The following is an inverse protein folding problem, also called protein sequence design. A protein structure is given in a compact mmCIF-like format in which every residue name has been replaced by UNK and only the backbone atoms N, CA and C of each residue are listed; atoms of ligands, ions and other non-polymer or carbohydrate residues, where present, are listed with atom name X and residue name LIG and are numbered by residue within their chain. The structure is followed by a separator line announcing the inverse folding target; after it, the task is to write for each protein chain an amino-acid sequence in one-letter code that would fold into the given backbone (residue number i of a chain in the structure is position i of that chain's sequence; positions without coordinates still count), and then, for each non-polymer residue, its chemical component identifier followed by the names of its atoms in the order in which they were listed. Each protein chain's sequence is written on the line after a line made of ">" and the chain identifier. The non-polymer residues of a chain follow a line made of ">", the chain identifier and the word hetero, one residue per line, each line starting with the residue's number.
data_IF_877592449527
#
_entry.id   IF_877592449527
#
_cell.length_a   1.000
_cell.length_b   1.000
_cell.length_c   1.000
_cell.angle_alpha   90.00
_cell.angle_beta   90.00
_cell.angle_gamma   90.00
#
_symmetry.space_group_name_H-M   'P 1'
#
loop_
_entity.id
_entity.type
_entity.pdbx_description
1 polymer ?
#
# COMPACT_ATOMS: atom_id res chain seq x y z
N UNK A 1 -8.07 3.83 37.23
CA UNK A 1 -7.14 3.74 35.50
C UNK A 1 -6.88 5.41 35.42
N UNK A 2 -6.06 6.26 35.11
CA UNK A 2 -5.37 7.19 34.75
C UNK A 2 -6.09 7.35 33.44
N UNK A 3 -6.76 8.14 32.71
CA UNK A 3 -6.82 8.48 31.54
C UNK A 3 -5.27 9.19 30.74
N UNK A 4 -5.37 8.87 29.79
CA UNK A 4 -3.64 9.25 29.17
C UNK A 4 -4.15 9.87 28.01
N UNK A 5 -5.80 10.48 28.08
CA UNK A 5 -5.68 11.59 27.10
C UNK A 5 -7.01 12.04 27.63
N UNK A 6 -7.22 13.86 27.55
CA UNK A 6 -8.54 14.43 27.59
C UNK A 6 -8.84 15.00 26.28
N UNK A 7 -9.89 15.35 26.65
CA UNK A 7 -11.28 15.70 25.30
C UNK A 7 -11.62 16.67 25.92
N UNK A 8 -11.87 17.64 25.27
CA UNK A 8 -12.36 19.60 25.87
C UNK A 8 -12.60 20.03 24.38
N UNK A 9 -14.33 20.56 24.99
CA UNK A 9 -14.72 20.77 23.65
C UNK A 9 -14.89 22.36 24.42
N UNK A 10 -14.58 23.29 23.54
CA UNK A 10 -14.53 24.98 24.12
C UNK A 10 -16.02 25.53 23.70
N UNK A 11 -16.36 26.34 24.07
CA UNK A 11 -17.40 27.43 24.07
C UNK A 11 -18.03 27.46 22.38
N UNK A 12 -16.69 27.56 21.55
CA UNK A 12 -16.82 27.79 20.15
C UNK A 12 -17.23 26.54 19.32
N UNK A 13 -17.56 25.44 20.28
CA UNK A 13 -17.73 23.57 19.43
C UNK A 13 -16.09 23.49 19.29
N UNK A 14 -15.05 23.84 19.19
CA UNK A 14 -14.21 23.29 18.91
C UNK A 14 -13.58 22.36 19.68
N UNK A 15 -13.15 21.01 19.17
CA UNK A 15 -12.64 20.10 20.02
C UNK A 15 -11.24 20.22 20.29
N UNK A 16 -10.74 20.03 21.40
CA UNK A 16 -8.91 19.77 21.64
C UNK A 16 -8.53 18.63 22.25
N UNK A 17 -7.62 18.03 21.79
CA UNK A 17 -7.46 16.28 22.31
C UNK A 17 -5.94 16.67 23.24
N UNK A 18 -6.00 16.88 24.29
CA UNK A 18 -4.78 16.30 25.26
C UNK A 18 -4.40 14.76 25.28
N UNK A 19 -3.17 14.89 24.80
CA UNK A 19 -2.35 13.69 25.20
C UNK A 19 -1.25 13.25 26.49
N UNK A 20 -1.26 12.55 27.11
CA UNK A 20 -0.20 12.31 28.83
C UNK A 20 0.99 11.91 27.86
N UNK A 21 2.04 12.22 28.14
CA UNK A 21 3.76 12.07 27.50
C UNK A 21 4.06 12.19 28.68
N UNK A 22 4.33 10.95 29.65
CA UNK A 22 4.88 11.08 30.63
C UNK A 22 4.09 11.96 32.28
N UNK A 23 5.15 12.60 32.65
CA UNK A 23 3.99 13.96 33.67
C UNK A 23 3.13 14.74 32.61
N UNK A 24 3.29 15.08 31.80
CA UNK A 24 2.57 16.27 31.02
C UNK A 24 1.55 15.73 30.17
N UNK A 25 0.51 16.74 29.93
CA UNK A 25 -0.44 16.82 28.88
C UNK A 25 -0.43 17.97 27.94
N UNK A 26 -0.07 16.96 26.54
CA UNK A 26 0.33 18.11 25.35
C UNK A 26 -0.97 17.85 24.63
N UNK A 27 -1.18 19.46 23.84
CA UNK A 27 -2.35 19.90 23.23
C UNK A 27 -2.05 19.21 21.62
N UNK A 28 -2.58 18.32 21.18
CA UNK A 28 -2.59 18.24 19.84
C UNK A 28 -3.54 19.19 19.24
N UNK A 29 -2.79 19.66 18.17
CA UNK A 29 -4.07 20.69 16.93
C UNK A 29 -4.25 19.49 16.16
N UNK A 30 -4.88 20.13 15.01
CA UNK A 30 -5.79 19.41 13.98
C UNK A 30 -3.92 18.77 12.92
N UNK A 31 -3.35 20.02 12.74
CA UNK A 31 -2.28 19.75 11.80
C UNK A 31 -1.43 18.26 12.60
N UNK A 32 -1.30 18.10 13.86
CA UNK A 32 -0.47 16.98 14.46
C UNK A 32 -1.12 16.23 14.53
N UNK A 33 -2.71 16.02 14.71
CA UNK A 33 -3.51 14.88 14.32
C UNK A 33 -3.25 14.13 12.83
N UNK A 34 -3.01 15.22 11.87
CA UNK A 34 -2.92 14.80 10.60
C UNK A 34 -1.16 13.94 10.63
N UNK A 35 -0.26 14.91 11.45
CA UNK A 35 0.62 13.83 11.05
C UNK A 35 0.46 12.36 11.91
N UNK A 36 0.11 12.39 13.25
CA UNK A 36 -0.15 11.26 13.61
C UNK A 36 -0.86 10.39 12.96
N UNK A 37 -1.92 10.73 12.55
CA UNK A 37 -3.16 9.96 11.65
C UNK A 37 -2.26 8.84 10.38
N UNK A 38 -1.37 10.02 9.61
CA UNK A 38 -0.67 9.74 8.53
C UNK A 38 0.36 8.84 9.21
N UNK A 39 0.98 8.80 10.31
CA UNK A 39 2.22 7.68 10.87
C UNK A 39 1.87 6.39 11.17
N UNK A 40 0.35 6.53 11.82
CA UNK A 40 -0.33 5.41 12.46
C UNK A 40 -0.42 4.52 10.80
N UNK A 41 -1.45 5.04 9.89
CA UNK A 41 -1.93 4.76 8.37
C UNK A 41 -0.36 3.75 8.04
N UNK A 42 1.04 4.47 7.88
CA UNK A 42 1.79 4.04 7.37
C UNK A 42 2.75 2.91 8.30
N UNK A 43 2.37 2.90 9.91
CA UNK A 43 3.07 1.87 10.40
C UNK A 43 1.66 0.47 10.48
N UNK A 44 0.42 0.89 10.09
CA UNK A 44 -0.60 -0.24 9.75
C UNK A 44 -0.18 -0.79 8.02
N UNK A 45 0.40 0.02 7.42
CA UNK A 45 0.83 -0.52 5.82
C UNK A 45 -0.84 -0.32 5.41
N UNK A 46 -1.77 0.79 6.01
CA UNK A 46 -3.39 1.17 5.46
C UNK A 46 -2.62 2.33 3.86
N UNK A 47 -2.79 2.11 2.84
CA UNK A 47 -2.58 2.88 1.99
C UNK A 47 -3.28 4.33 1.77
N UNK A 48 -2.63 5.05 2.22
CA UNK A 48 -3.15 6.76 2.04
C UNK A 48 -3.76 7.05 0.72
N UNK A 49 -5.25 6.66 1.27
CA UNK A 49 -5.63 7.31 -0.36
C UNK A 49 -5.82 8.80 -0.94
N UNK A 50 -5.09 9.21 -1.62
CA UNK A 50 -4.95 10.40 -2.21
C UNK A 50 -6.33 11.28 -2.56
N UNK A 51 -6.54 12.14 -1.70
CA UNK A 51 -8.00 12.54 -1.63
C UNK A 51 -7.74 13.80 -2.59
N UNK A 52 -7.13 13.57 -4.00
CA UNK A 52 -7.31 14.44 -5.29
C UNK A 52 -8.05 13.69 -5.92
N UNK A 53 -8.72 12.59 -5.42
CA UNK A 53 -9.50 11.79 -6.71
C UNK A 53 -10.83 11.55 -5.52
N UNK A 54 -11.88 11.95 -6.67
CA UNK A 54 -13.46 12.12 -6.18
C UNK A 54 -13.82 10.88 -5.57
N UNK A 55 -14.73 10.56 -4.50
CA UNK A 55 -14.50 9.58 -3.52
C UNK A 55 -15.46 8.18 -3.90
N UNK A 56 -16.47 8.38 -5.40
CA UNK A 56 -16.81 7.50 -6.42
C UNK A 56 -15.99 7.01 -7.25
N UNK A 57 -15.25 7.79 -8.16
CA UNK A 57 -14.03 7.14 -8.11
C UNK A 57 -12.86 6.38 -8.00
N UNK A 58 -12.76 6.64 -6.26
CA UNK A 58 -11.85 5.74 -5.57
C UNK A 58 -12.26 4.38 -5.51
N UNK A 59 -13.54 4.42 -5.36
CA UNK A 59 -14.64 3.06 -5.18
C UNK A 59 -14.14 2.46 -6.37
N UNK A 60 -14.62 3.18 -7.61
CA UNK A 60 -15.10 2.03 -8.83
C UNK A 60 -13.60 1.77 -9.19
N UNK A 61 -12.59 3.19 -8.99
CA UNK A 61 -11.11 2.09 -9.03
C UNK A 61 -10.23 0.64 -8.19
N UNK A 62 -11.11 0.71 -7.14
CA UNK A 62 -10.61 -0.17 -6.28
C UNK A 62 -11.52 -1.15 -6.73
N UNK A 63 -12.73 -1.05 -6.63
CA UNK A 63 -13.90 -2.50 -7.26
C UNK A 63 -13.01 -2.82 -8.30
N UNK A 64 -12.55 -2.40 -9.41
CA UNK A 64 -11.75 -2.95 -10.58
C UNK A 64 -10.77 -3.53 -10.98
N UNK A 65 -9.65 -2.59 -9.96
CA UNK A 65 -8.64 -3.92 -9.08
C UNK A 65 -8.84 -5.40 -8.52
N UNK A 66 -9.67 -5.44 -7.74
CA UNK A 66 -10.28 -6.36 -7.43
C UNK A 66 -10.66 -7.42 -8.33
N UNK A 67 -11.48 -6.49 -8.89
CA UNK A 67 -12.31 -7.79 -10.09
C UNK A 67 -11.04 -8.39 -10.82
N UNK A 68 -10.07 -7.48 -11.58
CA UNK A 68 -8.47 -7.66 -12.47
C UNK A 68 -8.11 -9.09 -11.86
N UNK A 69 -7.95 -8.53 -10.12
CA UNK A 69 -7.21 -9.85 -9.50
C UNK A 69 -8.16 -10.84 -8.87
N UNK A 70 -9.06 -10.95 -9.29
CA UNK A 70 -10.11 -12.33 -9.38
C UNK A 70 -9.90 -12.79 -10.33
N UNK A 71 -9.83 -12.29 -11.72
CA UNK A 71 -9.75 -12.94 -12.93
C UNK A 71 -8.67 -13.09 -13.41
N UNK A 72 -7.48 -12.69 -12.75
CA UNK A 72 -6.25 -13.08 -12.98
C UNK A 72 -5.95 -14.70 -12.05
N UNK A 73 -6.46 -14.92 -11.25
CA UNK A 73 -6.64 -15.95 -10.18
C UNK A 73 -5.54 -15.19 -8.93
N UNK A 74 -5.23 -14.03 -9.06
CA UNK A 74 -4.64 -13.54 -7.66
C UNK A 74 -5.57 -13.32 -7.02
N UNK A 75 -5.45 -14.27 -5.99
CA UNK A 75 -5.81 -13.98 -4.31
C UNK A 75 -4.92 -13.21 -3.20
N UNK A 76 -4.79 -12.76 -3.20
CA UNK A 76 -3.89 -12.45 -1.94
C UNK A 76 -4.14 -13.50 -0.75
N UNK A 77 -3.38 -14.33 -0.37
CA UNK A 77 -3.30 -15.25 0.75
C UNK A 77 -3.80 -14.16 1.83
N UNK A 78 -4.57 -15.10 2.83
CA UNK A 78 -5.02 -14.16 4.35
C UNK A 78 -3.46 -13.90 5.27
N UNK A 79 -3.40 -12.93 5.83
CA UNK A 79 -2.31 -12.45 6.50
C UNK A 79 -1.75 -13.48 7.69
N UNK A 80 -2.36 -14.90 7.89
CA UNK A 80 -2.22 -16.08 8.13
C UNK A 80 -1.27 -16.97 7.23
N UNK A 81 -1.99 -17.13 6.08
CA UNK A 81 -0.93 -17.59 5.04
C UNK A 81 0.27 -16.71 4.13
N UNK A 82 0.36 -15.37 4.29
CA UNK A 82 1.58 -14.64 4.52
C UNK A 82 2.08 -14.80 5.46
N UNK A 83 2.13 -14.78 6.47
CA UNK A 83 2.99 -15.60 7.80
C UNK A 83 3.73 -16.65 7.66
N UNK A 84 2.93 -17.56 7.36
CA UNK A 84 3.31 -18.94 6.54
C UNK A 84 3.97 -18.75 5.79
N UNK A 85 4.24 -18.63 4.74
CA UNK A 85 4.75 -18.60 3.50
C UNK A 85 6.12 -17.97 3.80
N UNK A 86 5.94 -16.68 4.92
CA UNK A 86 7.25 -16.00 5.21
C UNK A 86 8.23 -16.95 6.04
N UNK A 87 7.34 -17.24 7.09
CA UNK A 87 8.30 -18.39 7.89
C UNK A 87 8.85 -19.31 7.01
N UNK A 88 8.39 -19.79 6.22
CA UNK A 88 9.12 -21.21 5.28
C UNK A 88 9.85 -20.38 3.96
N UNK A 89 9.68 -19.50 3.99
CA UNK A 89 11.23 -18.89 3.16
C UNK A 89 12.49 -18.62 3.61
N UNK A 90 12.20 -17.69 5.06
CA UNK A 90 13.18 -17.58 5.58
C UNK A 90 13.81 -18.46 6.54
N UNK A 91 13.66 -19.74 6.67
CA UNK A 91 13.73 -20.89 6.82
C UNK A 91 13.45 -20.65 8.58
N UNK A 92 12.35 -19.94 9.39
CA UNK A 92 12.40 -19.68 10.72
C UNK A 92 11.54 -20.88 11.35
N UNK A 93 12.71 -21.40 12.16
CA UNK A 93 11.97 -22.63 12.82
C UNK A 93 10.54 -22.81 13.87
N UNK A 94 10.79 -21.36 14.25
CA UNK A 94 9.65 -20.65 15.09
C UNK A 94 8.62 -19.25 14.71
N UNK A 95 7.55 -19.02 15.21
CA UNK A 95 7.38 -17.92 14.91
C UNK A 95 7.64 -16.23 15.77
N UNK A 96 8.63 -16.58 16.74
CA UNK A 96 9.20 -15.47 17.56
C UNK A 96 9.50 -14.29 16.77
N UNK A 97 10.77 -14.58 15.66
CA UNK A 97 10.92 -13.51 14.82
C UNK A 97 9.70 -12.60 14.32
N UNK A 98 9.35 -13.22 13.58
CA UNK A 98 7.69 -12.43 13.13
C UNK A 98 6.99 -11.86 13.88
N UNK A 99 6.53 -12.60 15.67
CA UNK A 99 5.96 -11.93 16.35
C UNK A 99 6.73 -10.71 17.18
N UNK A 100 7.54 -10.56 16.69
CA UNK A 100 8.31 -9.38 16.94
C UNK A 100 8.19 -7.89 16.07
N UNK A 101 8.20 -8.26 14.79
CA UNK A 101 7.81 -7.41 13.96
C UNK A 101 6.73 -6.95 13.94
N UNK A 102 7.19 -5.57 13.61
CA UNK A 102 5.21 -4.43 13.66
C UNK A 102 4.92 -4.81 12.19
N UNK A 103 3.42 -4.84 11.71
CA UNK A 103 2.93 -5.05 10.61
C UNK A 103 3.52 -4.19 9.30
N UNK A 104 3.87 -3.27 9.90
CA UNK A 104 4.37 -2.52 8.44
C UNK A 104 5.79 -2.95 7.94
N UNK A 105 7.11 -3.73 9.19
CA UNK A 105 8.06 -4.34 8.60
C UNK A 105 8.16 -5.49 8.36
N UNK A 106 6.81 -6.04 8.66
CA UNK A 106 6.34 -7.35 8.02
C UNK A 106 6.07 -7.09 6.41
N UNK A 107 5.09 -6.68 6.04
CA UNK A 107 4.63 -6.33 4.86
C UNK A 107 5.70 -6.02 3.81
N UNK A 108 6.57 -4.90 4.51
CA UNK A 108 7.71 -4.71 3.83
C UNK A 108 9.05 -5.71 3.35
N UNK A 109 9.09 -6.55 4.38
CA UNK A 109 10.01 -7.13 3.92
C UNK A 109 9.31 -8.65 2.94
N UNK A 110 7.86 -8.95 3.25
CA UNK A 110 7.43 -9.83 2.17
C UNK A 110 7.58 -9.00 1.26
N UNK A 111 7.10 -7.42 0.35
CA UNK A 111 7.18 -7.09 -0.90
C UNK A 111 8.28 -7.25 -1.28
N UNK A 112 9.66 -7.25 -0.15
CA UNK A 112 11.21 -7.42 -0.60
C UNK A 112 11.43 -8.32 -1.16
N UNK A 113 10.60 -9.78 -0.32
CA UNK A 113 11.32 -10.83 -0.91
C UNK A 113 10.64 -11.26 -2.39
N UNK A 114 9.50 -11.08 -2.69
CA UNK A 114 8.59 -11.17 -3.12
C UNK A 114 9.16 -10.31 -4.85
N UNK A 115 9.90 -9.03 -4.45
CA UNK A 115 10.41 -8.53 -6.07
C UNK A 115 11.95 -9.16 -6.07
N UNK A 116 12.88 -9.87 -5.04
CA UNK A 116 14.04 -10.74 -4.93
C UNK A 116 13.85 -11.46 -5.90
N UNK A 117 12.26 -12.12 -5.79
CA UNK A 117 12.07 -13.44 -5.99
C UNK A 117 11.52 -14.03 -7.84
N UNK A 118 10.83 -12.23 -8.06
CA UNK A 118 10.58 -11.65 -9.29
C UNK A 118 12.14 -11.67 -10.21
N UNK A 119 12.76 -10.73 -9.47
CA UNK A 119 13.94 -10.57 -10.09
C UNK A 119 14.59 -11.61 -10.46
N UNK A 120 14.71 -12.83 -9.96
CA UNK A 120 15.41 -14.02 -9.67
C UNK A 120 15.04 -14.65 -10.83
N UNK A 121 13.57 -15.13 -11.37
CA UNK A 121 12.85 -15.60 -12.21
C UNK A 121 13.02 -14.96 -13.64
N UNK A 122 12.85 -13.63 -13.50
CA UNK A 122 12.61 -12.93 -14.76
C UNK A 122 14.19 -12.79 -14.97
N UNK A 123 15.56 -12.41 -14.37
CA UNK A 123 16.54 -12.58 -14.75
C UNK A 123 17.02 -13.80 -15.64
N UNK A 124 16.12 -15.38 -15.15
CA UNK A 124 16.53 -16.70 -15.68
C UNK A 124 15.95 -16.97 -16.79
N UNK A 125 14.93 -16.47 -16.92
CA UNK A 125 14.16 -16.44 -18.17
C UNK A 125 14.53 -15.60 -19.56
N UNK A 126 15.15 -14.11 -19.01
CA UNK A 126 15.84 -13.48 -19.94
C UNK A 126 17.21 -14.06 -20.52
N UNK A 127 17.21 -14.67 -19.53
CA UNK A 127 19.20 -15.89 -19.80
C UNK A 127 18.84 -16.39 -20.64
N UNK A 128 18.00 -16.84 -20.56
CA UNK A 128 17.57 -18.50 -21.37
C UNK A 128 17.38 -18.02 -23.24
N UNK A 129 17.24 -16.90 -23.00
CA UNK A 129 16.94 -16.36 -24.82
C UNK A 129 15.78 -16.60 -25.31
N UNK A 130 14.64 -16.89 -24.19
CA UNK A 130 13.87 -17.58 -25.05
C UNK A 130 12.17 -16.54 -24.78
N UNK A 131 12.98 -15.48 -24.04
CA UNK A 131 11.57 -14.37 -23.78
C UNK A 131 12.49 -13.08 -23.82
N UNK A 132 11.80 -11.98 -24.41
CA UNK A 132 12.22 -10.57 -24.20
C UNK A 132 11.20 -9.78 -23.62
N UNK A 133 11.34 -8.84 -22.32
CA UNK A 133 10.62 -8.03 -21.80
C UNK A 133 10.39 -7.11 -22.58
N UNK A 134 9.72 -6.17 -22.78
CA UNK A 134 9.13 -4.50 -22.91
C UNK A 134 9.73 -4.01 -21.93
N UNK A 135 9.80 -3.90 -20.78
CA UNK A 135 10.01 -3.22 -19.89
C UNK A 135 11.47 -3.71 -19.24
N UNK A 136 12.37 -2.72 -18.99
CA UNK A 136 13.22 -3.41 -17.93
C UNK A 136 12.85 -4.01 -16.60
N UNK A 137 13.19 -5.17 -16.65
CA UNK A 137 13.40 -5.72 -15.06
C UNK A 137 13.75 -5.01 -13.99
N UNK A 138 12.41 -4.52 -13.14
CA UNK A 138 13.16 -3.92 -11.87
C UNK A 138 13.94 -4.54 -10.94
N UNK A 139 14.83 -4.18 -10.39
CA UNK A 139 16.44 -4.56 -9.62
C UNK A 139 15.65 -4.85 -8.38
N UNK A 140 15.94 -5.80 -8.26
CA UNK A 140 15.75 -6.46 -6.90
C UNK A 140 15.88 -5.26 -5.69
N UNK A 141 16.86 -4.17 -5.75
CA UNK A 141 17.24 -2.94 -4.72
C UNK A 141 16.07 -1.77 -5.25
N UNK A 142 15.40 -1.94 -6.23
CA UNK A 142 14.71 -0.69 -6.14
C UNK A 142 13.70 -0.06 -4.94
N UNK A 143 13.24 0.99 -5.12
CA UNK A 143 11.98 1.26 -4.17
C UNK A 143 10.95 0.51 -4.60
N UNK A 144 10.27 0.10 -3.54
CA UNK A 144 8.59 -0.59 -3.61
C UNK A 144 8.21 0.77 -2.75
N UNK A 145 7.15 1.30 -3.75
CA UNK A 145 6.03 2.05 -3.49
C UNK A 145 4.75 1.25 -2.82
N UNK A 146 4.69 2.42 -2.04
CA UNK A 146 3.62 2.04 -0.91
C UNK A 146 2.64 2.34 -1.46
N UNK A 147 2.49 3.33 -2.43
CA UNK A 147 1.34 4.22 -3.37
C UNK A 147 0.77 2.70 -4.47
N UNK A 148 -0.33 2.79 -4.59
CA UNK A 148 -1.00 1.93 -5.53
C UNK A 148 -1.01 2.44 -6.80
N UNK A 149 -0.31 1.66 -7.38
CA UNK A 149 0.13 1.74 -9.69
C UNK A 149 -1.04 2.01 -10.10
N UNK A 150 -1.85 3.25 -10.46
CA UNK A 150 -3.11 3.31 -11.45
C UNK A 150 -2.72 3.13 -12.84
N UNK A 151 -1.39 3.41 -12.86
CA UNK A 151 -0.80 3.66 -14.45
C UNK A 151 -1.67 2.71 -15.24
N UNK A 152 -2.05 1.33 -15.42
CA UNK A 152 -2.61 0.32 -16.12
C UNK A 152 -4.06 0.97 -16.07
N UNK A 153 -4.80 1.50 -14.87
CA UNK A 153 -6.15 1.74 -15.36
C UNK A 153 -6.54 3.17 -15.58
N UNK A 154 -5.35 4.06 -15.40
CA UNK A 154 -5.95 5.42 -15.49
C UNK A 154 -5.55 5.65 -17.16
N UNK A 155 -5.81 6.63 -18.30
CA UNK A 155 -5.32 6.76 -19.23
C UNK A 155 -5.13 8.33 -19.50
N UNK A 156 -3.93 9.19 -19.67
CA UNK A 156 -4.12 9.93 -20.09
C UNK A 156 -4.85 10.87 -20.94
N UNK A 157 -5.48 12.42 -20.80
CA UNK A 157 -6.89 13.04 -21.50
C UNK A 157 -6.34 12.63 -23.22
N UNK A 158 -4.61 12.62 -23.43
CA UNK A 158 -4.62 12.55 -24.66
C UNK A 158 -4.65 11.69 -25.52
N UNK A 159 -4.22 10.32 -24.85
CA UNK A 159 -4.60 9.00 -24.96
C UNK A 159 -6.03 8.28 -25.39
N UNK A 160 -7.10 9.12 -24.45
CA UNK A 160 -8.39 9.31 -24.02
C UNK A 160 -8.68 9.85 -25.61
N UNK A 161 -8.21 10.74 -25.98
CA UNK A 161 -9.16 11.85 -26.73
C UNK A 161 -8.80 11.00 -28.26
N UNK A 162 -7.19 10.65 -28.62
CA UNK A 162 -6.59 9.60 -29.76
C UNK A 162 -7.91 8.16 -29.63
N UNK A 163 -7.82 7.60 -28.34
CA UNK A 163 -8.98 6.16 -28.76
C UNK A 163 -10.24 6.80 -29.34
N UNK A 164 -11.13 7.38 -28.24
CA UNK A 164 -12.59 7.76 -28.76
C UNK A 164 -12.61 8.76 -30.42
N UNK A 165 -11.76 9.26 -30.28
CA UNK A 165 -11.30 9.50 -32.41
C UNK A 165 -11.26 8.61 -33.20
N UNK A 166 -10.45 7.61 -32.73
CA UNK A 166 -9.86 6.18 -33.52
C UNK A 166 -11.49 5.54 -33.47
N UNK A 167 -12.43 5.06 -32.85
CA UNK A 167 -13.70 4.46 -32.46
C UNK A 167 -14.73 5.53 -33.23
N UNK A 168 -14.62 6.82 -33.06
CA UNK A 168 -15.30 7.69 -33.77
C UNK A 168 -15.19 7.62 -35.37
N UNK A 169 -14.14 7.24 -35.92
CA UNK A 169 -13.77 7.17 -37.51
C UNK A 169 -14.26 5.87 -38.24
N UNK A 170 -13.82 4.54 -36.98
CA UNK A 170 -14.63 3.00 -37.84
C UNK A 170 -15.76 3.30 -37.62
N UNK A 171 -16.69 4.29 -37.21
CA UNK A 171 -18.17 3.53 -38.17
C UNK A 171 -18.63 4.65 -39.05
#
# INVERSE_FOLDING_TARGET
>A
KEQDFKLIIDNDEKIFLYVKLGEEFILLNEHDFDKIKTIILNQNAIPIIDNKLHPDLQKELQENMEFLARKQGYSEGSIEDQVISYKCKMGFETYKPIKEMTIYQFRRELARLDLITDYQIYKTAESSGMVTFKKPIPHWRSHISDEPDYSNLLMNKQEFDVKMNQIAKGK
#
